data_IF_690548256660
#
_entry.id   IF_690548256660
#
_cell.length_a   1.000
_cell.length_b   1.000
_cell.length_c   1.000
_cell.angle_alpha   90.00
_cell.angle_beta   90.00
_cell.angle_gamma   90.00
#
_symmetry.space_group_name_H-M   'P 1'
#
loop_
_entity.id
_entity.type
_entity.pdbx_description
1 polymer ?
#
# COMPACT_ATOMS: atom_id res chain seq x y z
N UNK A 1 -17.51 15.48 18.80
CA UNK A 1 -18.71 16.08 17.81
C UNK A 1 -19.69 14.57 17.78
N UNK A 2 -21.19 14.42 17.92
CA UNK A 2 -21.39 13.52 18.11
C UNK A 2 -21.56 12.57 17.03
N UNK A 3 -21.79 11.18 16.78
CA UNK A 3 -21.72 10.22 15.86
C UNK A 3 -22.97 10.18 14.96
N UNK A 4 -24.65 10.45 15.53
CA UNK A 4 -25.53 10.90 14.84
C UNK A 4 -24.97 12.09 14.03
N UNK A 5 -25.03 12.84 13.63
CA UNK A 5 -24.41 14.34 13.34
C UNK A 5 -23.37 14.14 11.68
N UNK A 6 -22.78 13.12 11.75
CA UNK A 6 -21.76 12.52 11.20
C UNK A 6 -22.28 11.95 9.70
N UNK A 7 -23.15 10.86 10.75
CA UNK A 7 -24.07 10.02 9.88
C UNK A 7 -25.20 10.77 8.98
N UNK A 8 -25.49 11.38 9.21
CA UNK A 8 -26.54 12.52 8.52
C UNK A 8 -25.97 13.88 8.25
N UNK A 9 -24.87 13.70 8.39
CA UNK A 9 -23.60 14.89 6.91
C UNK A 9 -24.03 13.68 5.61
N UNK A 10 -23.20 12.48 6.14
CA UNK A 10 -23.03 11.66 5.02
C UNK A 10 -24.05 11.55 4.24
N UNK A 11 -25.43 11.06 4.81
CA UNK A 11 -26.64 10.69 4.12
C UNK A 11 -27.53 12.30 3.17
N UNK A 12 -26.87 12.84 3.75
CA UNK A 12 -27.36 14.40 3.46
C UNK A 12 -26.17 14.88 1.84
N UNK A 13 -24.99 14.41 2.14
CA UNK A 13 -23.97 15.31 1.03
C UNK A 13 -24.85 13.80 -0.56
N UNK A 14 -25.20 12.68 0.08
CA UNK A 14 -25.24 11.54 -0.40
C UNK A 14 -26.79 12.04 -1.32
N UNK A 15 -27.92 12.64 -0.65
CA UNK A 15 -28.56 12.70 -1.29
C UNK A 15 -29.15 14.23 -2.01
N UNK A 16 -28.17 15.49 -2.21
CA UNK A 16 -27.73 16.50 -2.86
C UNK A 16 -27.25 16.41 -4.11
N UNK A 17 -26.36 15.47 -4.44
CA UNK A 17 -26.29 14.60 -5.81
C UNK A 17 -27.40 14.30 -6.57
N UNK A 18 -28.86 14.14 -6.18
CA UNK A 18 -29.34 13.89 -7.00
C UNK A 18 -30.22 14.64 -8.17
N UNK A 19 -29.97 15.76 -8.25
CA UNK A 19 -30.35 17.45 -8.55
C UNK A 19 -29.95 17.96 -9.68
N UNK A 20 -29.31 16.93 -10.87
CA UNK A 20 -29.20 17.22 -12.61
C UNK A 20 -29.36 16.90 -13.07
N UNK A 21 -30.21 17.87 -14.06
CA UNK A 21 -31.18 17.27 -15.09
C UNK A 21 -30.88 16.33 -15.97
N UNK A 22 -31.93 15.34 -16.28
CA UNK A 22 -31.96 14.39 -16.64
C UNK A 22 -31.11 13.86 -18.39
N UNK A 23 -30.84 15.48 -19.27
CA UNK A 23 -30.35 14.96 -20.62
C UNK A 23 -29.28 15.43 -20.75
N UNK A 24 -28.60 15.77 -19.50
CA UNK A 24 -26.62 15.95 -19.45
C UNK A 24 -26.85 14.50 -18.69
N UNK A 25 -27.54 13.74 -17.73
CA UNK A 25 -26.62 13.01 -17.55
C UNK A 25 -26.89 11.62 -18.49
N UNK A 26 -27.86 11.76 -19.46
CA UNK A 26 -27.52 10.68 -20.44
C UNK A 26 -26.23 10.44 -21.02
N UNK A 27 -25.74 11.77 -21.60
CA UNK A 27 -24.43 12.07 -22.15
C UNK A 27 -23.06 11.54 -21.51
N UNK A 28 -23.19 11.84 -19.88
CA UNK A 28 -22.15 11.98 -18.97
C UNK A 28 -22.21 10.48 -18.42
N UNK A 29 -23.24 9.58 -18.80
CA UNK A 29 -23.45 8.37 -18.41
C UNK A 29 -22.93 7.09 -19.69
N UNK A 30 -23.01 7.46 -20.44
CA UNK A 30 -22.56 6.95 -21.89
C UNK A 30 -20.89 7.19 -22.12
N UNK A 31 -19.99 8.22 -21.75
CA UNK A 31 -19.26 8.48 -21.53
C UNK A 31 -18.30 7.06 -20.72
N UNK A 32 -18.73 6.62 -19.94
CA UNK A 32 -18.82 5.40 -18.79
C UNK A 32 -19.28 4.33 -18.96
N UNK A 33 -19.15 3.76 -20.54
CA UNK A 33 -20.19 2.22 -20.81
C UNK A 33 -19.44 2.11 -22.12
N UNK A 34 -18.41 0.80 -21.80
CA UNK A 34 -17.78 0.02 -23.21
C UNK A 34 -18.67 -0.23 -24.03
N UNK A 35 -18.20 0.42 -25.49
CA UNK A 35 -19.05 0.15 -26.66
C UNK A 35 -19.02 -1.49 -27.29
N UNK A 36 -18.32 -2.25 -26.35
CA UNK A 36 -18.79 -4.00 -26.66
C UNK A 36 -19.56 -4.37 -25.61
N UNK A 37 -19.64 -4.17 -24.74
CA UNK A 37 -20.88 -4.82 -23.67
C UNK A 37 -21.69 -4.58 -23.01
N UNK A 38 -21.69 -2.63 -23.48
CA UNK A 38 -22.35 -1.51 -22.50
C UNK A 38 -22.26 -2.05 -21.16
N UNK A 39 -21.24 -2.27 -20.20
CA UNK A 39 -20.69 -2.81 -18.98
C UNK A 39 -20.19 -0.99 -18.79
N UNK A 40 -20.66 -0.93 -17.40
CA UNK A 40 -19.18 0.54 -17.10
C UNK A 40 -18.31 0.22 -17.11
N UNK A 41 -17.41 0.98 -17.35
CA UNK A 41 -15.71 1.19 -18.11
C UNK A 41 -15.26 2.99 -17.92
N UNK A 42 -14.54 2.75 -17.68
CA UNK A 42 -13.57 4.49 -17.52
C UNK A 42 -12.65 4.49 -18.24
N UNK A 43 -12.48 2.96 -18.88
CA UNK A 43 -10.98 3.21 -19.72
C UNK A 43 -11.31 3.94 -20.84
N UNK A 44 -12.25 4.57 -21.80
CA UNK A 44 -11.93 5.90 -22.60
C UNK A 44 -11.81 7.12 -22.28
N UNK A 45 -12.65 7.33 -21.17
CA UNK A 45 -12.09 8.41 -20.08
C UNK A 45 -10.44 8.63 -19.36
N UNK A 46 -10.17 7.35 -19.20
CA UNK A 46 -8.86 7.21 -18.55
C UNK A 46 -7.70 7.68 -19.80
N UNK A 47 -7.70 6.95 -20.94
CA UNK A 47 -7.13 7.00 -22.51
C UNK A 47 -7.22 8.11 -23.31
N UNK A 48 -8.35 8.90 -23.36
CA UNK A 48 -8.82 9.92 -24.07
C UNK A 48 -8.83 11.12 -23.35
N UNK A 49 -8.80 11.27 -22.04
CA UNK A 49 -8.80 12.63 -21.41
C UNK A 49 -7.27 12.94 -20.90
N UNK A 50 -6.72 14.00 -21.40
CA UNK A 50 -5.53 14.66 -20.22
C UNK A 50 -6.42 15.33 -19.03
N UNK A 51 -6.49 14.03 -18.04
CA UNK A 51 -7.80 14.83 -17.05
C UNK A 51 -7.55 14.51 -15.68
N UNK A 52 -8.04 14.56 -14.67
CA UNK A 52 -7.72 14.49 -12.86
C UNK A 52 -8.59 13.07 -13.06
N UNK A 53 -8.11 12.04 -12.50
CA UNK A 53 -8.84 11.11 -11.85
C UNK A 53 -8.94 11.37 -10.44
N UNK A 54 -10.41 11.80 -9.75
CA UNK A 54 -10.39 11.77 -7.99
C UNK A 54 -10.04 10.38 -7.99
N UNK A 55 -9.97 9.74 -6.77
CA UNK A 55 -9.95 8.75 -6.54
C UNK A 55 -10.37 9.01 -4.90
N UNK A 56 -11.05 8.58 -4.45
CA UNK A 56 -11.75 8.52 -3.12
C UNK A 56 -11.77 7.30 -2.73
N UNK A 57 -11.17 7.07 -1.05
CA UNK A 57 -10.69 5.54 -0.27
C UNK A 57 -11.60 6.18 0.70
N UNK A 58 -11.81 4.98 1.35
CA UNK A 58 -11.87 4.55 3.01
C UNK A 58 -11.13 4.36 3.47
N UNK A 59 -10.34 4.55 4.86
CA UNK A 59 -9.03 3.76 5.32
C UNK A 59 -10.13 3.50 6.34
N UNK A 60 -9.47 2.40 6.79
CA UNK A 60 -10.15 0.95 7.39
C UNK A 60 -9.04 0.15 8.32
N UNK A 61 -7.51 0.56 8.11
CA UNK A 61 -6.07 0.08 8.51
C UNK A 61 -6.68 0.22 10.21
N UNK A 62 -6.72 -0.99 11.44
CA UNK A 62 -6.62 -1.02 12.40
C UNK A 62 -5.75 0.23 13.28
N UNK A 63 -4.25 -0.01 12.71
CA UNK A 63 -3.35 1.25 12.85
C UNK A 63 -3.68 2.49 13.41
N UNK A 64 -4.94 3.02 12.65
CA UNK A 64 -5.34 4.52 12.36
C UNK A 64 -6.41 4.88 12.44
N UNK A 65 -7.49 3.67 12.68
CA UNK A 65 -8.97 3.78 12.62
C UNK A 65 -9.33 4.45 11.67
N UNK A 66 -10.85 4.27 11.15
CA UNK A 66 -11.39 4.40 9.96
C UNK A 66 -11.13 5.96 9.63
N UNK A 67 -11.06 5.82 8.39
CA UNK A 67 -11.11 7.24 7.63
C UNK A 67 -11.40 7.49 6.54
N UNK A 68 -10.99 8.53 5.40
CA UNK A 68 -11.29 8.77 4.50
C UNK A 68 -10.38 9.41 3.61
N UNK A 69 -9.67 9.16 2.62
CA UNK A 69 -8.56 9.84 1.76
C UNK A 69 -9.39 9.70 0.50
N UNK A 70 -8.01 10.73 -0.16
CA UNK A 70 -8.73 11.68 -1.56
C UNK A 70 -7.53 11.70 -2.28
N UNK A 71 -7.42 11.17 -3.30
CA UNK A 71 -6.24 11.22 -4.11
C UNK A 71 -6.71 12.16 -5.67
N UNK A 72 -6.16 13.30 -6.14
CA UNK A 72 -6.32 13.52 -7.67
C UNK A 72 -4.90 13.15 -8.38
N UNK A 73 -5.48 12.30 -9.14
CA UNK A 73 -4.32 11.66 -10.28
C UNK A 73 -4.15 12.15 -11.75
N UNK A 74 -3.67 12.83 -11.81
CA UNK A 74 -3.21 13.76 -13.14
C UNK A 74 -2.06 12.32 -14.44
N UNK A 75 -3.24 11.97 -15.82
CA UNK A 75 -2.16 11.44 -16.59
C UNK A 75 -1.44 12.33 -17.43
N UNK A 76 -0.14 11.74 -17.96
CA UNK A 76 0.53 12.66 -18.47
C UNK A 76 0.56 12.27 -20.20
N UNK A 77 0.12 11.07 -20.46
CA UNK A 77 -0.18 10.63 -21.15
C UNK A 77 -0.98 9.86 -21.99
N UNK A 78 -1.53 10.31 -23.36
CA UNK A 78 -2.68 9.02 -23.59
C UNK A 78 -1.98 7.47 -23.83
N UNK A 79 -2.48 6.56 -22.91
CA UNK A 79 -1.88 5.18 -23.09
C UNK A 79 -2.08 4.20 -24.22
N UNK A 80 -2.58 5.16 -26.17
CA UNK A 80 -2.52 4.68 -27.01
C UNK A 80 -0.99 4.93 -28.12
N UNK A 81 -0.17 6.06 -27.19
CA UNK A 81 0.61 6.79 -27.96
C UNK A 81 2.64 5.92 -27.33
N UNK A 82 2.05 5.36 -26.27
CA UNK A 82 3.21 4.13 -26.08
C UNK A 82 3.03 2.95 -25.51
N UNK A 83 4.09 2.02 -25.96
CA UNK A 83 4.03 0.68 -25.20
C UNK A 83 4.67 0.74 -23.61
N UNK A 84 4.04 0.93 -22.72
CA UNK A 84 4.15 0.77 -21.11
C UNK A 84 2.86 1.39 -20.62
N UNK A 85 2.99 1.55 -19.13
CA UNK A 85 2.32 2.43 -18.21
C UNK A 85 2.37 3.60 -18.63
N UNK A 86 1.27 4.72 -18.57
CA UNK A 86 0.93 5.89 -18.91
C UNK A 86 2.13 6.37 -17.33
N UNK A 87 2.85 7.59 -17.60
CA UNK A 87 3.39 8.39 -16.47
C UNK A 87 1.53 9.01 -15.55
N UNK A 88 2.13 9.20 -14.18
CA UNK A 88 1.21 9.93 -13.61
C UNK A 88 1.79 10.61 -12.27
N UNK A 89 1.27 11.81 -12.29
CA UNK A 89 1.58 12.58 -10.77
C UNK A 89 0.27 12.54 -10.18
N UNK A 90 0.14 13.00 -8.78
CA UNK A 90 -1.10 13.16 -8.14
C UNK A 90 -0.21 14.21 -7.21
N UNK A 91 -1.83 14.70 -6.62
CA UNK A 91 -1.46 14.70 -5.01
C UNK A 91 -2.57 14.13 -3.80
N UNK A 92 -2.57 13.38 -2.81
CA UNK A 92 -3.37 13.01 -1.57
C UNK A 92 -3.58 13.61 -0.66
N UNK A 93 -4.77 13.24 0.11
CA UNK A 93 -4.75 13.62 1.64
C UNK A 93 -6.08 12.94 1.97
N UNK A 94 -5.64 12.81 3.27
CA UNK A 94 -6.82 11.76 4.18
C UNK A 94 -6.66 12.14 5.45
N UNK A 95 -7.75 11.80 6.09
CA UNK A 95 -7.84 11.90 7.69
C UNK A 95 -8.66 10.41 8.50
N UNK A 96 -8.53 10.14 9.83
CA UNK A 96 -9.03 9.42 10.31
C UNK A 96 -9.76 9.73 11.52
N UNK A 97 -10.63 8.97 12.04
CA UNK A 97 -11.31 9.61 13.92
C UNK A 97 -10.42 9.45 15.18
N UNK A 98 -9.16 9.20 14.76
CA UNK A 98 -8.08 8.79 15.76
C UNK A 98 -7.60 10.23 15.95
N UNK A 99 -7.46 10.86 14.67
CA UNK A 99 -7.30 12.03 14.29
C UNK A 99 -5.66 12.01 13.60
N UNK A 100 -5.35 10.97 13.30
CA UNK A 100 -4.28 10.62 12.16
C UNK A 100 -4.58 11.07 11.03
N UNK A 101 -3.88 11.72 10.40
CA UNK A 101 -4.01 13.20 8.63
C UNK A 101 -2.99 12.26 7.81
N UNK A 102 -2.91 12.66 6.80
CA UNK A 102 -1.66 12.49 5.85
C UNK A 102 -1.93 13.57 4.65
N UNK A 103 -0.65 13.97 4.01
CA UNK A 103 -0.89 14.84 2.56
C UNK A 103 -0.12 14.66 2.27
N UNK A 104 0.32 14.25 0.65
CA UNK A 104 1.34 14.70 -0.06
C UNK A 104 0.90 14.91 -1.21
N UNK A 105 2.20 14.34 -2.23
CA UNK A 105 2.23 14.70 -3.80
C UNK A 105 3.51 13.63 -3.96
N UNK A 106 2.80 12.96 -5.52
CA UNK A 106 4.34 11.95 -6.15
C UNK A 106 3.90 11.80 -7.28
N UNK A 107 5.00 11.47 -8.00
CA UNK A 107 5.33 11.34 -9.64
C UNK A 107 5.93 9.53 -9.73
N UNK A 108 5.30 8.89 -10.62
CA UNK A 108 5.56 7.79 -11.08
C UNK A 108 5.69 8.15 -12.67
N UNK A 109 6.96 7.96 -13.18
CA UNK A 109 7.64 8.18 -14.31
C UNK A 109 7.53 6.46 -15.15
N UNK A 110 7.29 6.30 -16.37
CA UNK A 110 7.71 5.19 -17.24
C UNK A 110 8.02 5.80 -18.21
N UNK A 111 9.45 5.71 -18.66
CA UNK A 111 10.08 6.07 -19.76
C UNK A 111 10.84 5.65 -20.81
N UNK A 112 10.96 6.16 -21.56
CA UNK A 112 11.23 5.29 -23.05
C UNK A 112 11.43 4.23 -23.13
N UNK A 113 9.77 3.90 -23.38
CA UNK A 113 8.87 2.57 -23.42
C UNK A 113 9.32 1.78 -22.52
N UNK A 114 9.05 2.43 -21.50
CA UNK A 114 9.27 1.31 -20.23
C UNK A 114 10.73 1.02 -19.62
N UNK A 115 11.96 1.70 -20.47
CA UNK A 115 13.61 1.41 -20.07
C UNK A 115 13.72 2.43 -18.90
N UNK A 116 12.80 3.16 -18.62
CA UNK A 116 13.38 3.89 -17.00
C UNK A 116 12.17 4.04 -16.48
N UNK A 117 12.26 3.76 -15.03
CA UNK A 117 10.86 3.46 -13.98
C UNK A 117 11.38 4.56 -12.77
N UNK A 118 10.85 5.76 -12.56
CA UNK A 118 10.94 6.70 -11.25
C UNK A 118 9.37 6.79 -10.88
N UNK A 119 10.25 7.08 -9.37
CA UNK A 119 9.21 7.14 -8.56
C UNK A 119 9.49 8.03 -7.24
N UNK A 120 8.87 9.30 -7.22
CA UNK A 120 9.06 10.27 -5.80
C UNK A 120 7.91 10.48 -5.75
N UNK A 121 8.27 10.42 -4.32
CA UNK A 121 7.24 11.26 -3.66
C UNK A 121 7.87 12.31 -2.21
N UNK A 122 6.82 13.46 -1.67
CA UNK A 122 6.78 14.01 -0.65
C UNK A 122 5.36 14.12 0.35
N UNK A 123 5.12 13.62 1.06
CA UNK A 123 4.86 13.43 1.84
C UNK A 123 4.56 14.52 3.79
N UNK A 124 3.60 14.82 4.53
CA UNK A 124 4.00 15.10 6.11
C UNK A 124 1.98 14.32 6.05
N UNK A 125 2.65 14.20 7.27
CA UNK A 125 1.95 12.83 8.08
C UNK A 125 1.77 13.21 9.67
N UNK A 126 0.92 13.12 10.41
CA UNK A 126 0.68 13.23 12.43
C UNK A 126 -0.23 11.95 12.20
N UNK A 127 0.58 11.01 12.80
CA UNK A 127 -0.33 9.60 12.60
C UNK A 127 -0.36 9.01 14.39
N UNK A 128 -1.36 8.82 14.71
CA UNK A 128 -1.78 8.48 15.59
C UNK A 128 -1.67 6.61 16.01
N UNK A 129 -0.57 6.18 16.70
CA UNK A 129 -0.67 4.41 16.12
C UNK A 129 -0.81 3.64 17.31
N UNK A 130 -1.28 2.78 17.12
CA UNK A 130 -1.29 1.62 18.49
C UNK A 130 0.03 1.14 17.87
N UNK A 131 1.16 1.10 19.07
CA UNK A 131 2.43 0.18 19.36
C UNK A 131 2.52 -0.59 20.15
N UNK A 132 2.75 -1.88 20.02
CA UNK A 132 2.50 -2.84 20.72
C UNK A 132 4.19 -3.68 20.80
N UNK A 133 4.61 -2.72 21.11
CA UNK A 133 6.12 -2.85 21.37
C UNK A 133 7.10 -4.04 20.62
N UNK A 134 8.23 -4.45 20.29
CA UNK A 134 9.12 -5.19 19.53
C UNK A 134 9.86 -6.05 20.28
N UNK A 135 9.51 -7.13 20.19
CA UNK A 135 10.10 -8.51 20.96
C UNK A 135 9.73 -8.96 21.96
N UNK A 136 10.08 -9.93 23.04
CA UNK A 136 10.21 -10.24 24.19
C UNK A 136 10.59 -9.42 25.12
N UNK A 137 10.97 -7.98 25.04
CA UNK A 137 10.77 -7.12 26.31
C UNK A 137 9.45 -6.72 27.06
N UNK A 138 9.32 -7.75 27.96
CA UNK A 138 7.76 -7.91 29.06
C UNK A 138 8.62 -6.82 29.78
N UNK A 139 9.17 -5.39 29.34
CA UNK A 139 9.10 -4.68 30.47
C UNK A 139 7.33 -3.72 31.22
N UNK A 140 6.50 -4.33 30.17
CA UNK A 140 5.15 -4.03 30.95
C UNK A 140 4.36 -4.89 30.29
N UNK A 141 3.16 -5.52 30.96
CA UNK A 141 2.10 -6.09 30.61
C UNK A 141 1.27 -5.27 29.73
N UNK A 142 1.61 -4.21 28.70
CA UNK A 142 0.88 -3.11 28.03
C UNK A 142 0.79 -3.91 27.06
N UNK A 143 -0.60 -4.27 26.31
CA UNK A 143 -0.36 -4.59 25.00
C UNK A 143 -0.77 -3.57 24.17
N UNK A 144 -0.72 -2.24 24.31
CA UNK A 144 -0.83 -1.64 23.56
C UNK A 144 -0.20 0.23 23.81
N UNK A 145 0.78 1.05 23.11
CA UNK A 145 0.75 2.24 23.29
C UNK A 145 0.48 2.87 22.00
N UNK A 146 0.06 4.00 22.91
CA UNK A 146 -0.13 5.36 21.86
C UNK A 146 1.16 5.93 21.60
N UNK A 147 1.61 5.62 19.83
CA UNK A 147 2.57 6.32 19.20
C UNK A 147 2.34 7.64 18.54
N UNK A 148 1.98 9.07 18.69
CA UNK A 148 2.23 9.99 18.04
C UNK A 148 3.59 10.65 17.10
N UNK A 149 3.04 10.16 16.17
CA UNK A 149 4.49 10.23 14.78
C UNK A 149 4.03 11.31 14.14
N UNK A 150 4.81 12.27 14.25
CA UNK A 150 4.62 13.60 13.54
C UNK A 150 5.68 13.76 12.26
N UNK A 151 5.68 13.12 10.94
CA UNK A 151 6.62 13.05 10.15
C UNK A 151 6.66 13.68 9.09
N UNK A 152 7.95 13.88 8.24
CA UNK A 152 7.92 14.80 7.29
C UNK A 152 8.77 13.31 5.90
N UNK A 153 8.23 12.99 5.09
CA UNK A 153 9.03 11.72 4.06
C UNK A 153 9.24 12.57 2.54
N UNK A 154 10.29 12.06 2.44
CA UNK A 154 10.87 11.96 1.07
C UNK A 154 11.07 10.95 0.42
N UNK A 155 11.00 10.22 -0.35
CA UNK A 155 11.06 8.98 -1.54
C UNK A 155 11.38 9.61 -2.49
N UNK A 156 12.20 8.74 -3.22
CA UNK A 156 13.09 8.95 -4.71
C UNK A 156 13.53 7.81 -4.78
N UNK A 157 12.79 7.00 -5.89
CA UNK A 157 13.67 5.68 -6.97
C UNK A 157 13.32 5.96 -8.23
N UNK A 158 14.61 5.34 -8.57
CA UNK A 158 15.30 5.27 -9.89
C UNK A 158 15.56 4.06 -10.62
N UNK A 159 14.50 3.68 -11.47
CA UNK A 159 15.12 2.15 -12.10
C UNK A 159 15.11 2.27 -13.27
N UNK A 160 16.54 1.53 -14.24
CA UNK A 160 16.72 1.18 -15.26
C UNK A 160 16.88 -0.21 -16.14
N UNK A 161 16.35 -0.61 -16.97
CA UNK A 161 15.98 -1.89 -17.74
C UNK A 161 17.64 -1.91 -18.13
N UNK A 162 17.43 -3.03 -18.32
CA UNK A 162 18.99 -4.17 -18.27
C UNK A 162 18.85 -4.61 -19.65
N UNK A 163 19.22 -4.14 -20.60
CA UNK A 163 19.28 -3.95 -22.27
C UNK A 163 17.53 -4.21 -22.82
N UNK A 164 17.47 -5.55 -23.65
CA UNK A 164 15.60 -6.13 -23.98
C UNK A 164 15.39 -7.15 -22.64
N UNK A 165 15.72 -6.56 -21.14
CA UNK A 165 15.16 -8.06 -20.55
C UNK A 165 14.66 -7.17 -19.78
N UNK A 166 13.85 -8.41 -19.10
CA UNK A 166 12.44 -7.79 -18.19
C UNK A 166 13.56 -7.87 -16.73
N UNK A 167 14.79 -7.57 -16.59
CA UNK A 167 15.93 -7.17 -15.41
C UNK A 167 15.77 -6.10 -15.20
N UNK A 168 15.23 -5.45 -14.00
CA UNK A 168 15.67 -3.45 -13.86
C UNK A 168 16.68 -3.72 -12.50
N UNK A 169 17.42 -2.67 -13.06
CA UNK A 169 19.12 -2.48 -12.44
C UNK A 169 18.20 -0.72 -11.30
N UNK A 170 18.09 -0.51 -10.08
CA UNK A 170 18.23 0.79 -9.38
C UNK A 170 18.95 0.91 -8.32
N UNK A 171 18.15 2.20 -7.66
CA UNK A 171 18.02 2.42 -6.49
C UNK A 171 16.91 3.56 -6.18
N UNK A 172 16.73 3.12 -4.80
CA UNK A 172 15.97 4.21 -3.94
C UNK A 172 16.41 5.01 -2.80
N UNK A 173 16.14 6.15 -2.34
CA UNK A 173 16.37 7.00 -1.50
C UNK A 173 15.09 7.02 -0.35
N UNK A 174 14.91 7.20 0.67
CA UNK A 174 13.83 7.59 1.58
C UNK A 174 15.00 8.67 2.89
N UNK A 175 14.42 9.63 2.81
CA UNK A 175 14.30 10.31 4.17
C UNK A 175 13.13 10.28 5.08
N UNK A 176 13.30 9.85 6.12
CA UNK A 176 11.99 10.22 7.47
C UNK A 176 12.68 11.05 8.33
N UNK A 177 12.07 12.41 8.75
CA UNK A 177 12.23 13.38 10.09
C UNK A 177 10.82 12.81 10.48
N UNK A 178 11.05 12.22 11.64
CA UNK A 178 10.05 12.08 12.66
C UNK A 178 10.13 12.90 14.02
N UNK A 179 9.03 13.26 14.59
CA UNK A 179 8.70 14.01 15.87
C UNK A 179 8.14 12.76 16.86
N UNK A 180 8.59 11.56 17.62
CA UNK A 180 7.45 10.90 17.92
C UNK A 180 7.21 11.23 19.53
N UNK A 181 5.97 10.79 20.02
CA UNK A 181 5.45 11.17 20.98
C UNK A 181 4.45 9.43 22.02
N UNK A 182 5.32 9.51 23.07
CA UNK A 182 4.84 8.08 23.31
C UNK A 182 3.74 8.55 24.21
N UNK A 183 2.65 8.46 24.62
CA UNK A 183 1.52 8.48 25.50
C UNK A 183 1.57 7.17 26.46
N UNK A 184 2.32 6.93 27.21
CA UNK A 184 1.87 5.66 28.19
C UNK A 184 1.31 6.36 29.48
N UNK A 185 0.19 4.98 29.51
CA UNK A 185 -0.47 5.20 30.66
C UNK A 185 -0.39 5.04 32.09
N UNK A 186 1.15 5.08 32.44
CA UNK A 186 1.45 4.83 34.06
C UNK A 186 2.88 5.64 33.91
N UNK A 187 2.37 6.37 35.06
CA UNK A 187 3.26 7.69 35.63
C UNK A 187 4.78 6.58 35.73
N UNK A 188 5.79 6.05 34.55
CA UNK A 188 6.79 5.68 34.92
C UNK A 188 8.10 6.51 34.60
N UNK A 189 8.80 6.81 35.57
CA UNK A 189 9.48 8.09 35.56
C UNK A 189 10.55 7.78 34.71
N UNK A 190 10.92 6.85 34.24
CA UNK A 190 11.83 7.10 32.88
C UNK A 190 11.37 6.75 31.49
N UNK A 191 10.07 6.89 31.04
CA UNK A 191 9.22 7.29 30.05
C UNK A 191 8.28 8.59 30.01
N UNK A 192 8.00 9.02 30.94
CA UNK A 192 6.91 9.75 30.86
C UNK A 192 7.66 10.88 29.90
N UNK A 193 6.68 10.92 28.71
CA UNK A 193 7.23 12.09 28.04
C UNK A 193 8.27 12.41 27.25
N UNK A 194 8.91 11.24 26.54
CA UNK A 194 9.79 11.06 25.93
C UNK A 194 9.31 11.55 24.42
N UNK A 195 9.31 12.91 24.16
CA UNK A 195 9.54 13.16 22.64
C UNK A 195 10.73 13.10 22.43
N UNK A 196 10.86 12.69 21.14
CA UNK A 196 12.63 11.97 20.61
C UNK A 196 11.57 12.77 18.62
N UNK A 197 12.79 13.22 18.70
CA UNK A 197 13.32 13.92 16.65
C UNK A 197 14.11 12.73 16.55
N UNK A 198 13.86 12.31 15.35
CA UNK A 198 14.70 11.49 14.66
C UNK A 198 14.78 11.53 13.58
N UNK A 199 16.06 11.48 12.65
CA UNK A 199 16.19 11.02 11.49
C UNK A 199 16.37 10.12 10.87
N UNK A 200 15.44 8.97 9.86
CA UNK A 200 16.32 7.88 8.86
C UNK A 200 16.43 8.79 7.30
N UNK A 201 17.36 8.03 7.34
CA UNK A 201 18.27 8.22 5.78
C UNK A 201 18.24 6.89 5.42
N UNK A 202 17.98 6.42 4.54
CA UNK A 202 17.95 4.92 3.56
C UNK A 202 18.44 5.27 2.24
N UNK A 203 19.39 4.33 1.48
CA UNK A 203 19.81 4.45 0.32
C UNK A 203 19.58 2.75 0.17
N UNK A 204 18.47 2.37 -0.85
CA UNK A 204 18.49 0.88 -0.93
C UNK A 204 18.64 0.54 -2.81
N UNK A 205 19.63 -0.29 -3.07
CA UNK A 205 19.88 -1.04 -4.06
C UNK A 205 18.82 -1.96 -4.55
N UNK A 206 18.80 -1.84 -5.69
CA UNK A 206 17.72 -3.14 -5.83
C UNK A 206 17.87 -3.60 -7.30
N UNK A 207 17.60 -5.02 -7.06
CA UNK A 207 17.16 -5.77 -8.25
C UNK A 207 16.40 -6.45 -8.94
N UNK A 208 15.24 -6.47 -9.81
CA UNK A 208 13.80 -6.92 -9.87
C UNK A 208 13.90 -7.55 -11.28
N UNK A 209 13.43 -8.57 -11.69
CA UNK A 209 12.47 -9.30 -12.84
C UNK A 209 11.11 -9.05 -12.49
N UNK A 210 10.55 -8.51 -13.33
CA UNK A 210 9.11 -7.96 -13.75
C UNK A 210 8.61 -9.11 -15.20
N UNK A 211 7.91 -10.33 -14.81
CA UNK A 211 7.63 -10.60 -15.82
C UNK A 211 5.74 -10.49 -16.22
N UNK A 212 5.29 -9.87 -15.34
CA UNK A 212 4.23 -9.87 -15.24
C UNK A 212 3.25 -9.32 -16.33
N UNK A 213 2.21 -9.83 -17.08
CA UNK A 213 1.77 -9.43 -18.20
C UNK A 213 1.07 -8.29 -17.94
N UNK A 214 0.59 -7.59 -16.60
CA UNK A 214 0.01 -6.30 -16.29
C UNK A 214 0.74 -6.03 -14.92
N UNK A 215 0.67 -4.58 -15.02
CA UNK A 215 1.23 -4.02 -13.46
C UNK A 215 -0.14 -3.88 -12.68
N UNK A 216 -0.98 -3.73 -12.95
CA UNK A 216 -2.06 -2.99 -12.14
C UNK A 216 -3.12 -4.30 -11.35
N UNK A 217 -3.18 -5.34 -12.80
CA UNK A 217 -4.57 -6.69 -12.06
C UNK A 217 -3.54 -8.02 -12.85
N UNK A 218 -2.46 -8.63 -12.46
CA UNK A 218 -1.49 -9.47 -13.20
C UNK A 218 -2.55 -10.58 -12.78
N UNK A 219 -2.34 -11.33 -14.39
CA UNK A 219 -2.88 -13.01 -14.34
C UNK A 219 -2.07 -13.89 -14.52
N UNK A 220 -0.73 -13.33 -15.22
CA UNK A 220 0.20 -14.20 -15.22
C UNK A 220 1.75 -13.66 -14.91
N UNK A 221 2.49 -14.67 -15.29
CA UNK A 221 3.98 -14.04 -14.81
C UNK A 221 4.68 -13.63 -13.17
N UNK A 222 5.73 -13.40 -13.38
CA UNK A 222 6.29 -13.45 -12.08
C UNK A 222 7.03 -12.27 -11.53
N UNK A 223 7.11 -11.20 -10.95
CA UNK A 223 8.35 -10.12 -9.52
C UNK A 223 8.78 -11.38 -8.92
N UNK A 224 9.96 -10.83 -9.10
CA UNK A 224 11.07 -11.43 -8.42
C UNK A 224 11.72 -9.79 -7.75
N UNK A 225 11.98 -9.42 -6.45
CA UNK A 225 12.51 -8.29 -6.28
C UNK A 225 13.72 -8.65 -5.37
N UNK A 226 14.86 -8.36 -5.24
CA UNK A 226 16.36 -8.22 -4.33
C UNK A 226 16.52 -7.13 -4.23
N UNK A 227 16.49 -6.36 -2.51
CA UNK A 227 16.81 -5.23 -2.16
C UNK A 227 17.85 -5.32 -1.33
N UNK A 228 18.90 -4.20 -1.23
CA UNK A 228 19.94 -4.42 -0.48
C UNK A 228 19.84 -2.98 0.76
N UNK A 229 19.79 -2.72 1.52
CA UNK A 229 19.39 -0.84 2.08
C UNK A 229 20.58 -0.74 3.30
N UNK A 230 20.96 0.46 3.02
CA UNK A 230 21.45 1.01 3.77
C UNK A 230 21.34 2.21 4.43
N UNK A 231 21.68 2.55 5.91
CA UNK A 231 21.60 3.38 6.77
C UNK A 231 22.43 3.87 7.28
N UNK A 232 23.10 5.56 7.62
CA UNK A 232 24.20 5.69 8.16
C UNK A 232 24.40 7.51 8.96
N UNK A 233 24.88 7.58 9.70
CA UNK A 233 25.33 8.96 10.01
C UNK A 233 25.96 10.03 9.15
N UNK A 234 26.86 9.71 7.79
CA UNK A 234 27.34 10.32 7.19
C UNK A 234 26.31 10.83 6.02
N UNK A 235 24.92 9.89 5.88
CA UNK A 235 23.56 10.26 5.27
C UNK A 235 22.62 10.79 5.70
N UNK A 236 23.05 11.29 6.94
CA UNK A 236 21.87 12.20 7.44
C UNK A 236 20.97 11.54 8.53
N UNK A 237 21.42 10.14 8.43
CA UNK A 237 20.76 9.46 9.69
C UNK A 237 21.11 9.45 10.66
N UNK A 238 20.60 8.63 12.42
CA UNK A 238 21.24 8.41 12.65
C UNK A 238 21.50 7.28 13.42
N UNK A 239 21.11 6.21 12.72
CA UNK A 239 21.50 4.92 12.93
C UNK A 239 21.99 4.11 12.33
N UNK A 240 22.80 3.45 12.32
CA UNK A 240 24.00 2.26 11.49
C UNK A 240 23.62 1.27 11.38
N UNK A 241 22.59 0.97 10.08
CA UNK A 241 22.12 -0.68 10.06
C UNK A 241 22.13 -0.70 8.26
N UNK A 242 21.82 -2.52 8.20
CA UNK A 242 21.62 -2.74 6.77
C UNK A 242 20.23 -3.62 7.04
N UNK A 243 19.58 -3.84 5.47
CA UNK A 243 18.46 -5.08 5.50
C UNK A 243 18.37 -5.18 3.97
N UNK A 244 18.38 -6.79 4.19
CA UNK A 244 18.03 -6.91 2.87
C UNK A 244 16.77 -7.95 2.60
N UNK A 245 16.20 -7.53 1.71
CA UNK A 245 14.50 -7.72 1.69
C UNK A 245 14.73 -8.45 0.34
N UNK A 246 13.75 -9.67 0.27
CA UNK A 246 13.60 -9.93 -0.96
C UNK A 246 11.92 -10.20 -0.94
N UNK A 247 11.74 -10.16 -2.15
CA UNK A 247 9.82 -10.35 -2.56
C UNK A 247 10.29 -11.10 -4.18
N UNK A 248 8.90 -11.94 -3.96
CA UNK A 248 8.55 -12.98 -4.57
C UNK A 248 7.14 -12.96 -4.95
N UNK A 249 6.64 -12.68 -6.18
CA UNK A 249 4.91 -12.58 -6.73
C UNK A 249 4.89 -13.55 -7.88
N UNK A 250 3.69 -14.72 -7.83
CA UNK A 250 3.85 -15.03 -8.34
C UNK A 250 2.15 -15.38 -9.28
N UNK A 251 1.89 -15.05 -10.38
CA UNK A 251 0.58 -15.65 -11.03
C UNK A 251 0.26 -16.32 -11.90
N UNK A 252 -0.17 -17.51 -11.96
CA UNK A 252 -0.84 -18.62 -12.83
C UNK A 252 -2.04 -18.75 -13.28
N UNK A 253 -2.41 -18.40 -14.36
CA UNK A 253 -3.73 -18.99 -14.88
C UNK A 253 -4.17 -20.46 -14.82
N UNK A 254 -5.18 -20.83 -14.20
CA UNK A 254 -5.83 -21.86 -14.05
C UNK A 254 -6.95 -22.14 -15.05
N UNK A 255 -6.80 -22.50 -16.17
CA UNK A 255 -8.05 -22.65 -17.36
C UNK A 255 -8.34 -20.88 -17.80
N UNK A 256 -9.55 -20.51 -18.33
CA UNK A 256 -9.78 -19.01 -18.95
C UNK A 256 -10.40 -18.19 -17.60
N UNK A 257 -10.59 -18.70 -16.29
CA UNK A 257 -11.81 -18.18 -15.32
C UNK A 257 -10.41 -17.90 -14.04
N UNK A 258 -9.56 -18.76 -13.63
CA UNK A 258 -9.16 -19.00 -12.73
C UNK A 258 -7.77 -18.50 -12.59
N UNK A 259 -7.33 -17.74 -11.55
CA UNK A 259 -6.08 -17.16 -11.49
C UNK A 259 -5.46 -17.20 -10.04
N UNK A 260 -4.57 -18.24 -9.88
CA UNK A 260 -3.88 -18.23 -8.35
C UNK A 260 -2.68 -17.14 -8.27
N UNK A 261 -2.49 -16.88 -7.02
CA UNK A 261 -1.18 -15.94 -6.56
C UNK A 261 -0.74 -16.49 -5.65
N UNK A 262 0.64 -16.42 -5.91
CA UNK A 262 1.61 -16.25 -4.56
C UNK A 262 2.55 -15.09 -4.41
N UNK A 263 2.75 -14.96 -2.83
CA UNK A 263 3.65 -13.57 -2.61
C UNK A 263 3.98 -14.08 -1.48
N UNK A 264 5.50 -14.05 -1.53
CA UNK A 264 6.17 -13.80 -0.12
C UNK A 264 7.33 -13.07 -0.22
N UNK A 265 7.62 -12.46 0.64
CA UNK A 265 8.51 -11.46 1.54
C UNK A 265 9.54 -11.79 2.54
N UNK A 266 10.22 -11.36 2.63
CA UNK A 266 11.15 -11.42 3.81
C UNK A 266 12.12 -10.20 4.10
N UNK A 267 12.74 -10.13 4.80
CA UNK A 267 13.49 -9.02 5.80
C UNK A 267 14.00 -9.30 6.71
N UNK A 268 15.90 -9.32 6.33
CA UNK A 268 16.51 -9.18 6.98
C UNK A 268 17.44 -8.15 7.97
N UNK A 269 17.20 -7.61 9.05
CA UNK A 269 18.53 -6.53 9.72
C UNK A 269 19.43 -7.07 9.89
N UNK A 270 20.82 -6.08 9.90
CA UNK A 270 21.70 -6.19 10.69
C UNK A 270 21.95 -4.81 10.98
N UNK A 271 22.52 -4.37 12.41
CA UNK A 271 22.77 -4.10 12.70
C UNK A 271 21.61 -2.95 14.27
N UNK A 272 21.52 -1.92 14.63
CA UNK A 272 20.88 -1.21 15.13
C UNK A 272 19.28 -0.70 14.22
N UNK A 273 18.47 -1.17 14.25
CA UNK A 273 17.35 -0.44 13.58
C UNK A 273 16.07 0.03 14.71
N UNK A 274 15.97 1.52 14.62
CA UNK A 274 15.73 2.22 15.40
C UNK A 274 13.96 1.38 15.09
N UNK A 275 13.15 1.45 15.84
CA UNK A 275 11.35 0.95 16.39
C UNK A 275 10.37 1.01 14.94
N UNK A 276 10.71 2.61 14.33
CA UNK A 276 9.89 2.86 13.58
C UNK A 276 10.65 2.48 12.44
N UNK A 277 11.69 2.23 11.93
CA UNK A 277 11.96 1.80 10.43
C UNK A 277 12.29 0.08 10.99
N UNK A 278 11.89 -0.95 11.49
CA UNK A 278 11.86 -2.25 11.95
C UNK A 278 10.81 -2.73 10.81
N UNK A 279 11.66 -3.77 10.03
CA UNK A 279 10.51 -3.73 9.14
C UNK A 279 8.77 -4.84 9.22
N UNK A 280 7.86 -4.45 9.02
CA UNK A 280 6.48 -5.00 9.39
C UNK A 280 6.01 -6.08 8.66
N UNK A 281 5.30 -6.86 8.79
CA UNK A 281 4.90 -8.13 8.45
C UNK A 281 3.01 -7.22 7.99
N UNK A 282 2.84 -7.66 6.46
CA UNK A 282 1.81 -6.56 5.97
C UNK A 282 1.17 -8.07 5.16
N UNK A 283 -0.18 -8.05 5.95
CA UNK A 283 -1.19 -8.77 5.53
C UNK A 283 -2.03 -8.49 5.49
N UNK A 284 -3.19 -8.82 4.73
CA UNK A 284 -4.47 -8.35 4.69
C UNK A 284 -5.29 -8.99 6.12
N UNK A 285 -5.90 -8.23 7.20
CA UNK A 285 -6.38 -8.30 8.54
C UNK A 285 -5.82 -8.56 9.47
N UNK A 286 -4.36 -7.91 9.29
CA UNK A 286 -3.42 -7.55 10.19
C UNK A 286 -3.03 -6.54 10.79
N UNK A 287 -3.25 -5.50 11.69
CA UNK A 287 -2.77 -4.00 12.09
C UNK A 287 -1.56 -4.08 11.66
N UNK A 288 -1.26 -3.01 11.17
CA UNK A 288 0.36 -2.37 10.93
C UNK A 288 1.01 -2.43 12.15
N UNK A 289 2.02 -2.72 11.97
CA UNK A 289 2.72 -2.11 13.39
C UNK A 289 2.70 -3.56 14.40
N UNK A 290 1.25 -4.08 14.55
CA UNK A 290 1.30 -5.15 15.38
C UNK A 290 2.78 -6.29 15.38
N UNK A 291 3.27 -6.57 14.42
CA UNK A 291 4.15 -7.73 13.75
C UNK A 291 5.00 -7.19 13.60
N UNK A 292 5.83 -6.85 14.14
CA UNK A 292 7.21 -5.98 13.81
C UNK A 292 8.34 -6.52 14.49
N UNK A 293 9.72 -7.11 14.12
CA UNK A 293 10.87 -7.23 14.87
C UNK A 293 12.09 -6.84 13.57
N UNK A 294 13.02 -6.93 14.06
CA UNK A 294 14.20 -7.17 13.27
C UNK A 294 13.98 -7.74 12.15
N UNK A 295 13.60 -8.90 11.78
CA UNK A 295 13.12 -9.89 11.00
C UNK A 295 11.59 -10.09 10.46
N UNK A 296 11.51 -10.20 9.64
CA UNK A 296 9.97 -10.59 9.23
C UNK A 296 10.07 -10.99 7.78
N UNK A 297 9.19 -12.73 7.83
CA UNK A 297 8.95 -13.04 6.78
C UNK A 297 7.28 -13.43 6.80
N UNK A 298 6.94 -13.39 5.64
CA UNK A 298 5.36 -13.73 5.16
C UNK A 298 5.20 -14.99 3.76
N UNK A 299 4.03 -15.35 3.78
CA UNK A 299 3.60 -16.19 2.73
C UNK A 299 2.20 -15.90 2.40
N UNK A 300 1.50 -15.52 1.70
CA UNK A 300 -0.03 -15.21 1.15
C UNK A 300 0.11 -15.79 -0.38
N UNK A 301 -1.61 -16.59 -0.19
CA UNK A 301 -1.78 -16.95 -1.34
C UNK A 301 -3.17 -16.45 -1.71
N UNK A 302 -3.49 -16.05 -3.16
CA UNK A 302 -5.16 -15.79 -3.60
C UNK A 302 -5.15 -16.29 -4.97
N UNK A 303 -6.68 -17.13 -4.29
CA UNK A 303 -7.47 -17.16 -5.90
C UNK A 303 -8.52 -16.64 -6.56
N UNK A 304 -8.53 -15.52 -7.95
CA UNK A 304 -9.32 -15.43 -8.02
C UNK A 304 -10.30 -15.80 -9.04
N UNK A 305 -11.49 -15.83 -9.41
CA UNK A 305 -12.28 -16.43 -10.08
C UNK A 305 -13.45 -15.39 -10.80
N UNK A 306 -13.58 -15.52 -12.54
CA UNK A 306 -14.32 -14.92 -13.01
C UNK A 306 -15.90 -15.68 -12.63
N UNK A 307 -16.29 -14.68 -11.61
CA UNK A 307 -17.97 -15.65 -11.96
C UNK A 307 -18.53 -15.20 -13.25
N UNK A 308 -18.86 -13.52 -13.39
CA UNK A 308 -19.44 -13.62 -14.61
C UNK A 308 -19.26 -12.13 -15.42
N UNK A 309 -19.17 -12.24 -16.78
CA UNK A 309 -18.53 -11.12 -17.02
C UNK A 309 -17.62 -10.28 -16.82
N UNK A 310 -17.70 -9.15 -16.16
CA UNK A 310 -16.50 -7.98 -15.21
C UNK A 310 -16.24 -8.32 -13.69
N UNK A 311 -17.02 -9.57 -13.33
CA UNK A 311 -17.02 -9.71 -11.99
C UNK A 311 -16.15 -10.52 -11.33
N UNK A 312 -15.11 -10.63 -10.46
CA UNK A 312 -14.29 -11.45 -9.51
C UNK A 312 -14.92 -11.50 -8.59
N UNK A 313 -14.50 -12.42 -8.22
CA UNK A 313 -14.32 -12.98 -6.60
C UNK A 313 -12.96 -13.09 -6.05
N UNK A 314 -12.23 -13.05 -5.06
CA UNK A 314 -11.02 -14.11 -4.27
C UNK A 314 -11.82 -14.26 -3.11
N UNK A 315 -10.69 -15.31 -2.87
CA UNK A 315 -10.53 -15.95 -1.50
C UNK A 315 -8.22 -16.02 -1.89
N UNK A 316 -8.27 -15.24 -0.32
CA UNK A 316 -6.82 -15.22 0.17
C UNK A 316 -6.70 -15.60 1.82
N UNK A 317 -5.35 -16.44 2.00
CA UNK A 317 -5.15 -16.68 3.55
C UNK A 317 -3.56 -16.46 3.34
N UNK A 318 -3.05 -15.45 5.00
CA UNK A 318 -1.83 -15.69 4.65
C UNK A 318 -1.23 -16.29 6.13
N UNK A 319 -0.16 -16.03 6.04
CA UNK A 319 0.99 -16.61 7.28
C UNK A 319 2.04 -15.66 7.23
N UNK A 320 2.57 -14.36 8.12
CA UNK A 320 3.60 -14.12 8.70
C UNK A 320 4.61 -14.38 10.15
N UNK A 321 5.57 -13.90 10.20
CA UNK A 321 6.46 -14.18 11.23
C UNK A 321 6.84 -12.69 11.46
N UNK A 322 7.16 -12.28 12.81
CA UNK A 322 8.39 -11.23 12.97
C UNK A 322 9.15 -11.52 14.29
N UNK A 323 10.52 -11.62 13.56
CA UNK A 323 11.30 -12.49 14.79
C UNK A 323 12.43 -11.56 15.25
N UNK A 324 13.04 -11.88 16.11
CA UNK A 324 15.04 -11.42 16.51
C UNK A 324 15.71 -11.82 15.75
N UNK A 325 15.84 -12.68 15.63
CA UNK A 325 17.24 -13.05 14.75
C UNK A 325 16.44 -15.00 14.22
N UNK A 326 17.56 -15.47 13.36
CA UNK A 326 16.72 -16.84 13.14
C UNK A 326 16.69 -18.02 14.06
N UNK A 327 17.47 -17.82 14.75
CA UNK A 327 17.86 -19.18 15.88
C UNK A 327 16.63 -19.02 16.54
N UNK A 328 15.74 -17.66 17.11
CA UNK A 328 14.62 -16.96 17.88
C UNK A 328 13.50 -17.16 17.08
N UNK A 329 13.46 -17.71 15.87
CA UNK A 329 12.19 -17.82 14.82
C UNK A 329 10.82 -18.57 15.14
N UNK A 330 10.81 -19.06 15.79
CA UNK A 330 10.08 -19.88 16.68
C UNK A 330 9.38 -19.52 18.00
N UNK A 331 10.44 -18.45 18.54
CA UNK A 331 9.81 -17.53 19.34
C UNK A 331 9.15 -16.09 18.96
N UNK A 332 9.09 -15.40 17.35
CA UNK A 332 8.58 -14.41 16.92
C UNK A 332 7.02 -14.78 16.84
N UNK A 333 6.76 -13.88 16.83
CA UNK A 333 5.02 -12.57 16.64
C UNK A 333 4.74 -13.48 15.50
N UNK A 334 3.78 -14.34 15.88
CA UNK A 334 3.45 -14.98 13.87
C UNK A 334 1.64 -14.57 14.27
N UNK A 335 1.33 -14.76 12.98
CA UNK A 335 0.16 -14.06 12.29
C UNK A 335 -0.35 -15.25 11.62
N UNK A 336 -1.76 -15.53 11.43
CA UNK A 336 -2.41 -16.04 10.07
C UNK A 336 -3.34 -15.31 9.88
N UNK A 337 -3.80 -14.95 8.50
CA UNK A 337 -4.97 -14.20 8.15
C UNK A 337 -5.57 -15.42 7.15
N UNK A 338 -6.83 -14.66 6.77
CA UNK A 338 -7.79 -15.36 5.88
C UNK A 338 -9.05 -14.32 5.41
N UNK A 339 -9.20 -14.51 4.03
CA UNK A 339 -10.19 -13.62 3.62
C UNK A 339 -11.10 -13.49 2.08
N UNK A 340 -12.03 -12.94 1.96
CA UNK A 340 -12.49 -13.11 0.35
C UNK A 340 -12.68 -11.33 0.11
N UNK A 341 -13.10 -11.25 -1.34
CA UNK A 341 -13.40 -10.48 -2.06
C UNK A 341 -13.53 -10.19 -3.55
N UNK A 342 -14.16 -9.06 -3.80
CA UNK A 342 -14.60 -9.16 -5.37
C UNK A 342 -14.07 -7.80 -5.55
N UNK A 343 -14.16 -8.15 -6.96
CA UNK A 343 -13.37 -7.38 -8.30
C UNK A 343 -14.45 -6.97 -9.43
N UNK A 344 -14.73 -5.98 -9.58
CA UNK A 344 -14.88 -5.86 -11.12
C UNK A 344 -13.59 -4.98 -12.05
N UNK A 345 -13.62 -5.25 -13.32
CA UNK A 345 -12.78 -4.82 -14.24
C UNK A 345 -13.67 -3.40 -14.71
N UNK A 346 -13.23 -2.38 -13.91
CA UNK A 346 -13.84 -1.27 -14.16
C UNK A 346 -12.68 -0.71 -15.81
N UNK A 347 -11.41 -0.76 -15.92
CA UNK A 347 -11.10 -0.18 -17.05
C UNK A 347 -10.76 -1.60 -18.04
N UNK A 348 -11.21 -2.06 -18.80
CA UNK A 348 -10.76 -3.02 -19.34
C UNK A 348 -9.88 -2.94 -20.30
N UNK A 349 -9.79 -1.62 -21.21
CA UNK A 349 -8.58 -1.67 -21.85
C UNK A 349 -6.97 -1.35 -21.42
N UNK A 350 -7.04 -1.41 -20.24
CA UNK A 350 -6.04 -1.35 -19.01
C UNK A 350 -5.61 -1.90 -18.55
N UNK A 351 -7.12 -3.19 -18.32
CA UNK A 351 -6.92 -4.40 -17.66
C UNK A 351 -6.92 -4.08 -16.19
N UNK A 352 -7.76 -2.54 -15.59
CA UNK A 352 -7.72 -2.85 -14.62
C UNK A 352 -8.81 -3.19 -13.66
N UNK A 353 -8.80 -3.84 -12.35
CA UNK A 353 -9.57 -3.97 -11.74
C UNK A 353 -10.12 -3.23 -10.68
N UNK A 354 -11.43 -2.61 -9.91
CA UNK A 354 -11.65 -2.46 -8.55
C UNK A 354 -12.24 -2.91 -7.85
N UNK A 355 -12.55 -3.04 -6.64
CA UNK A 355 -13.02 -3.54 -5.66
C UNK A 355 -12.38 -3.39 -3.63
N UNK A 356 -13.34 -5.07 -3.06
CA UNK A 356 -13.09 -4.91 -2.02
C UNK A 356 -12.90 -6.29 -1.58
N UNK A 357 -11.72 -5.91 -0.33
CA UNK A 357 -10.95 -7.15 0.68
C UNK A 357 -11.58 -6.72 1.76
N UNK A 358 -12.34 -8.09 2.48
CA UNK A 358 -12.55 -8.25 3.69
C UNK A 358 -11.25 -9.51 4.42
N UNK A 359 -10.42 -8.92 5.16
CA UNK A 359 -9.55 -10.09 5.91
C UNK A 359 -9.85 -9.97 7.17
N UNK A 360 -9.40 -10.99 8.00
CA UNK A 360 -9.52 -11.39 9.32
C UNK A 360 -8.09 -12.21 9.86
N UNK A 361 -7.48 -11.46 10.95
CA UNK A 361 -6.74 -12.35 11.50
C UNK A 361 -7.24 -13.41 13.45
N UNK A 362 -6.33 -13.47 14.12
CA UNK A 362 -7.31 -13.98 15.69
C UNK A 362 -7.98 -13.02 16.06
N UNK A 363 -7.54 -11.61 16.26
CA UNK A 363 -8.32 -10.70 16.81
C UNK A 363 -9.48 -9.49 16.21
N UNK A 364 -8.52 -9.35 14.87
CA UNK A 364 -8.59 -8.59 14.14
C UNK A 364 -9.46 -8.05 13.03
N UNK A 365 -10.20 -7.50 12.16
CA UNK A 365 -10.47 -7.68 11.22
C UNK A 365 -10.87 -5.97 10.14
N UNK A 366 -10.11 -6.03 9.11
CA UNK A 366 -10.04 -5.01 8.16
C UNK A 366 -10.55 -5.32 6.86
N UNK A 367 -11.53 -4.38 5.90
CA UNK A 367 -11.50 -4.14 4.93
C UNK A 367 -10.92 -2.91 3.99
N UNK A 368 -10.75 -3.53 2.81
CA UNK A 368 -9.69 -2.56 1.87
C UNK A 368 -10.35 -2.41 0.31
N UNK A 369 -10.30 -0.78 0.08
CA UNK A 369 -10.86 -0.83 -1.46
C UNK A 369 -9.28 -1.29 -2.14
N UNK A 370 -9.47 -2.09 -3.00
CA UNK A 370 -8.04 -2.66 -3.93
C UNK A 370 -8.49 -1.65 -5.25
N UNK A 371 -7.70 -1.16 -5.91
CA UNK A 371 -7.89 -0.60 -7.46
C UNK A 371 -6.63 -1.89 -7.72
N UNK A 372 -6.55 -2.64 -9.00
CA UNK A 372 -5.69 -3.32 -9.15
C UNK A 372 -5.63 -4.62 -8.84
N UNK A 373 -4.07 -5.09 -7.68
CA UNK A 373 -4.35 -6.33 -7.53
C UNK A 373 -3.74 -5.34 -5.66
N UNK A 374 -3.48 -6.46 -4.71
CA UNK A 374 -3.50 -5.99 -3.19
C UNK A 374 -1.89 -6.15 -3.89
N UNK A 375 -1.19 -6.54 -4.46
CA UNK A 375 0.42 -6.84 -4.36
C UNK A 375 0.94 -6.07 -5.05
N UNK A 376 0.01 -4.82 -5.10
CA UNK A 376 1.09 -3.53 -6.14
C UNK A 376 2.59 -3.32 -5.82
N UNK A 377 3.54 -3.23 -6.55
CA UNK A 377 5.06 -2.85 -6.39
C UNK A 377 5.33 -2.51 -7.74
#
# INVERSE_FOLDING_TARGET
MNRHKFITLIVFLIFTCYSVSAQEKSKFLSAFRDSLDNAIDISDWLVNKKGVLLIPTIITEPAVDYGIALAAVFFHSAYTEKKGPPSISGVMGGATLNGTWAAGIFHAGFWKNDRIRYMGAVAKTNANIGFYGSGNAGLLDIEEVNLNMDAWILAQQLKFRLGKTNFFAGGRYLLLKTYNTFEIPVDIPEFSGTEQSSTLSEATLKLELDSRNNVFTPTNGVFFGLAGTYSDTWMGGEDLYGRIGVTLIGYLPAGSKLVAGIRYESNYTLGNVPFYARPIVVLRGAPMMKYQNNNTTLLETEVTYNVYKRWFISGFTGIGNAFEDLQNFSEGKSVTTIGSGFRYLVARKLGTSMGMDFGFSQDDFAFYIVFGTAWLR
#
